data_IF_241772367162
#
_entry.id   IF_241772367162
#
_cell.length_a   1.000
_cell.length_b   1.000
_cell.length_c   1.000
_cell.angle_alpha   90.00
_cell.angle_beta   90.00
_cell.angle_gamma   90.00
#
_symmetry.space_group_name_H-M   'P 1'
#
loop_
_entity.id
_entity.type
_entity.pdbx_description
1 polymer ?
#
# COMPACT_ATOMS: atom_id res chain seq x y z
N UNK A 1 -45.70 13.40 -41.34
CA UNK A 1 -43.89 14.11 -40.85
C UNK A 1 -43.27 14.96 -42.30
N UNK A 2 -42.65 15.77 -42.12
CA UNK A 2 -41.67 15.83 -43.90
C UNK A 2 -40.51 15.19 -43.25
N UNK A 3 -39.55 14.46 -44.15
CA UNK A 3 -38.12 14.00 -44.52
C UNK A 3 -37.28 15.23 -43.75
N UNK A 4 -37.36 16.41 -43.91
CA UNK A 4 -36.74 17.25 -43.33
C UNK A 4 -36.66 17.46 -41.74
N UNK A 5 -37.80 17.29 -41.20
CA UNK A 5 -37.73 17.01 -40.08
C UNK A 5 -37.62 15.67 -39.09
N UNK A 6 -37.53 14.89 -39.64
CA UNK A 6 -37.16 13.44 -39.30
C UNK A 6 -35.50 13.27 -39.51
N UNK A 7 -34.70 14.04 -40.47
CA UNK A 7 -33.42 14.28 -40.77
C UNK A 7 -33.11 15.06 -39.79
N UNK A 8 -33.48 16.19 -39.37
CA UNK A 8 -33.35 17.39 -38.06
C UNK A 8 -33.17 16.12 -36.00
N UNK A 9 -34.06 15.70 -36.58
CA UNK A 9 -34.25 14.97 -35.40
C UNK A 9 -32.89 14.19 -35.38
N UNK A 10 -32.71 13.11 -36.27
CA UNK A 10 -31.56 11.93 -36.30
C UNK A 10 -30.12 13.07 -36.34
N UNK A 11 -30.07 14.29 -36.42
CA UNK A 11 -29.01 14.56 -36.48
C UNK A 11 -28.59 15.45 -35.23
N UNK A 12 -29.98 15.79 -34.20
CA UNK A 12 -29.97 16.27 -33.00
C UNK A 12 -29.47 15.47 -31.76
N UNK A 13 -30.55 14.02 -32.44
CA UNK A 13 -29.94 12.84 -31.69
C UNK A 13 -28.70 12.63 -31.61
N UNK A 14 -27.87 12.16 -32.67
CA UNK A 14 -26.32 11.93 -32.99
C UNK A 14 -25.39 13.09 -32.18
N UNK A 15 -25.55 14.40 -32.43
CA UNK A 15 -25.03 15.38 -31.23
C UNK A 15 -25.15 15.17 -30.25
N UNK A 16 -26.39 14.80 -29.37
CA UNK A 16 -26.37 14.52 -27.84
C UNK A 16 -25.48 13.24 -27.71
N UNK A 17 -25.90 12.17 -28.58
CA UNK A 17 -24.77 10.86 -28.41
C UNK A 17 -23.51 11.08 -28.49
N UNK A 18 -23.06 11.82 -29.12
CA UNK A 18 -21.61 12.55 -29.73
C UNK A 18 -21.32 13.34 -28.62
N UNK A 19 -21.94 13.92 -27.76
CA UNK A 19 -21.92 14.59 -26.63
C UNK A 19 -21.73 13.90 -25.61
N UNK A 20 -22.65 12.72 -25.25
CA UNK A 20 -22.68 12.06 -24.12
C UNK A 20 -21.27 11.18 -24.19
N UNK A 21 -20.84 10.87 -25.26
CA UNK A 21 -19.78 10.02 -25.93
C UNK A 21 -18.48 10.51 -25.37
N UNK A 22 -18.32 12.10 -25.98
CA UNK A 22 -17.37 12.80 -25.44
C UNK A 22 -17.45 13.16 -24.09
N UNK A 23 -18.51 13.06 -23.00
CA UNK A 23 -18.39 13.40 -21.79
C UNK A 23 -17.73 12.32 -20.92
N UNK A 24 -18.21 11.05 -21.86
CA UNK A 24 -17.84 9.88 -20.82
C UNK A 24 -16.23 9.60 -20.76
N UNK A 25 -15.61 9.85 -22.24
CA UNK A 25 -14.44 9.83 -22.20
C UNK A 25 -13.81 11.29 -21.88
N UNK A 26 -14.29 12.47 -21.56
CA UNK A 26 -13.83 13.38 -21.15
C UNK A 26 -13.25 13.41 -19.41
N UNK A 27 -13.30 12.42 -19.19
CA UNK A 27 -12.60 12.60 -18.01
C UNK A 27 -11.45 11.83 -18.48
N UNK A 28 -10.51 13.23 -18.89
CA UNK A 28 -9.65 12.53 -17.90
C UNK A 28 -8.76 12.28 -17.05
N UNK A 29 -8.45 11.63 -16.81
CA UNK A 29 -8.01 11.35 -15.70
C UNK A 29 -6.72 12.11 -15.65
N UNK A 30 -6.30 13.31 -14.99
CA UNK A 30 -5.03 14.03 -14.36
C UNK A 30 -4.23 12.63 -13.88
N UNK A 31 -3.48 12.67 -15.09
CA UNK A 31 -2.38 11.48 -14.33
C UNK A 31 -1.47 12.31 -13.63
N UNK A 32 -1.65 12.43 -12.24
CA UNK A 32 -1.11 12.74 -11.17
C UNK A 32 0.18 11.91 -11.44
N UNK A 33 1.08 12.18 -12.07
CA UNK A 33 2.54 11.45 -11.89
C UNK A 33 3.09 11.84 -10.77
N UNK A 34 2.81 10.90 -9.51
CA UNK A 34 3.44 11.10 -8.46
C UNK A 34 4.58 10.54 -8.47
N UNK A 35 5.49 12.39 -8.01
CA UNK A 35 6.59 12.60 -8.45
C UNK A 35 7.25 11.38 -6.73
N UNK A 36 7.70 10.10 -7.47
CA UNK A 36 8.31 9.78 -6.46
C UNK A 36 9.37 10.01 -5.60
N UNK A 37 10.07 11.13 -5.82
CA UNK A 37 11.22 12.09 -4.96
C UNK A 37 10.44 12.67 -3.76
N UNK A 38 8.99 13.16 -4.10
CA UNK A 38 8.32 13.69 -2.78
C UNK A 38 7.52 12.84 -1.79
N UNK A 39 7.24 12.39 -2.34
CA UNK A 39 6.47 10.74 -1.08
C UNK A 39 7.26 10.53 -0.18
N UNK A 40 6.49 10.60 1.18
CA UNK A 40 7.01 10.03 1.92
C UNK A 40 7.59 8.29 2.13
N UNK A 41 8.02 7.45 3.25
CA UNK A 41 8.07 6.57 3.11
C UNK A 41 7.00 5.77 2.95
N UNK A 42 6.04 5.93 4.28
CA UNK A 42 4.44 5.07 4.31
C UNK A 42 4.32 5.33 3.02
N UNK A 43 3.89 6.48 1.97
CA UNK A 43 3.64 6.73 0.62
C UNK A 43 4.22 5.34 -0.64
N UNK A 44 5.61 5.61 -0.55
CA UNK A 44 6.54 4.81 -1.27
C UNK A 44 5.97 3.24 -1.25
N UNK A 45 5.72 2.79 0.23
CA UNK A 45 5.71 1.54 0.73
C UNK A 45 4.07 1.25 -0.21
N UNK A 46 3.12 1.92 0.23
CA UNK A 46 1.99 1.41 -0.38
C UNK A 46 1.25 1.65 -1.81
N UNK A 47 2.42 2.86 -2.22
CA UNK A 47 2.41 2.63 -3.85
C UNK A 47 2.58 1.43 -4.72
N UNK A 48 3.28 0.30 -4.02
CA UNK A 48 3.34 -0.81 -4.81
C UNK A 48 2.20 -1.45 -5.45
N UNK A 49 1.20 -1.25 -4.81
CA UNK A 49 -0.07 -1.77 -4.79
C UNK A 49 -0.75 -0.81 -5.74
N UNK A 50 -0.73 0.22 -5.87
CA UNK A 50 -1.40 1.33 -7.04
C UNK A 50 -0.40 0.63 -8.37
N UNK A 51 -1.49 -0.27 -9.42
CA UNK A 51 -0.93 -0.72 -10.38
C UNK A 51 -1.29 -0.08 -11.59
N UNK A 52 -2.11 0.86 -11.84
CA UNK A 52 -2.46 1.84 -12.63
C UNK A 52 -1.58 3.44 -12.08
N UNK A 53 -1.13 3.85 -11.18
CA UNK A 53 0.05 4.23 -10.90
C UNK A 53 -1.21 6.15 -11.03
N UNK A 54 -2.37 5.96 -10.28
CA UNK A 54 -3.44 7.06 -10.15
C UNK A 54 -3.27 7.47 -8.85
N UNK A 55 -3.15 6.87 -8.15
CA UNK A 55 -2.35 7.43 -6.16
C UNK A 55 -4.00 6.67 -5.54
N UNK A 56 -4.57 5.65 -6.46
CA UNK A 56 -6.08 5.30 -5.72
C UNK A 56 -5.62 3.69 -5.91
N UNK A 57 -5.56 3.10 -4.45
CA UNK A 57 -5.14 1.76 -4.66
C UNK A 57 -6.98 1.00 -4.44
N UNK A 58 -7.30 0.15 -5.51
CA UNK A 58 -8.86 -0.43 -5.25
C UNK A 58 -8.19 -1.81 -4.51
N UNK A 59 -9.90 -2.66 -4.02
CA UNK A 59 -9.31 -4.37 -3.30
C UNK A 59 -8.79 -4.86 -4.41
N UNK A 60 -9.10 -4.89 -5.71
CA UNK A 60 -8.53 -5.61 -7.12
C UNK A 60 -7.29 -5.39 -7.03
N UNK A 61 -6.59 -4.30 -6.98
CA UNK A 61 -5.22 -4.18 -6.88
C UNK A 61 -4.24 -4.62 -5.44
N UNK A 62 -4.43 -4.12 -4.84
CA UNK A 62 -4.82 -4.71 -3.17
C UNK A 62 -4.37 -6.80 -3.39
N UNK A 63 -5.46 -7.05 -4.20
CA UNK A 63 -5.97 -8.75 -3.91
C UNK A 63 -4.12 -8.98 -4.73
N UNK A 64 -4.10 -8.15 -6.36
CA UNK A 64 -3.10 -8.49 -7.73
C UNK A 64 -1.85 -8.45 -7.16
N UNK A 65 -1.53 -7.52 -5.83
CA UNK A 65 -0.21 -7.29 -5.29
C UNK A 65 0.26 -8.28 -4.28
N UNK A 66 -0.85 -8.67 -3.29
CA UNK A 66 -0.84 -9.84 -2.41
C UNK A 66 -0.29 -11.18 -3.37
N UNK A 67 -1.21 -11.23 -3.99
CA UNK A 67 -0.74 -12.73 -4.94
C UNK A 67 0.46 -12.23 -5.58
N UNK A 68 1.01 -11.04 -6.01
CA UNK A 68 2.28 -11.03 -6.48
C UNK A 68 3.67 -11.02 -5.83
N UNK A 69 3.85 -11.15 -3.96
CA UNK A 69 4.15 -10.92 -3.28
C UNK A 69 4.16 -12.76 -2.65
N UNK A 70 3.57 -13.37 -3.44
CA UNK A 70 3.33 -15.10 -3.41
C UNK A 70 2.39 -15.62 -2.11
N UNK A 71 1.54 -14.99 -2.01
CA UNK A 71 0.24 -15.25 -1.28
C UNK A 71 -0.45 -16.04 -2.10
N UNK A 72 -1.58 -16.59 -1.37
CA UNK A 72 -2.87 -17.19 -2.01
C UNK A 72 -3.84 -16.15 -2.60
N UNK A 73 -4.56 -16.78 -3.35
CA UNK A 73 -6.42 -16.13 -3.51
C UNK A 73 -6.64 -15.77 -2.82
N UNK A 74 -7.46 -16.96 -1.49
CA UNK A 74 -8.01 -16.84 -0.47
C UNK A 74 -7.67 -15.99 0.59
N UNK A 75 -6.47 -16.02 0.81
CA UNK A 75 -5.49 -15.01 2.08
C UNK A 75 -5.66 -13.47 1.26
N UNK A 76 -5.06 -13.02 -0.14
CA UNK A 76 -5.43 -12.32 -0.46
C UNK A 76 -6.60 -11.32 -0.68
N UNK A 77 -7.43 -12.25 -0.77
CA UNK A 77 -8.97 -11.68 -0.67
C UNK A 77 -9.25 -11.39 0.64
N UNK A 78 -9.33 -12.03 1.64
CA UNK A 78 -8.99 -11.83 3.45
C UNK A 78 -8.68 -10.49 3.72
N UNK A 79 -7.27 -10.05 3.44
CA UNK A 79 -6.04 -9.29 3.68
C UNK A 79 -6.73 -7.97 3.03
N UNK A 80 -7.52 -7.91 1.39
CA UNK A 80 -7.77 -6.96 0.54
C UNK A 80 -9.32 -6.51 1.96
N UNK A 81 -9.63 -7.22 2.18
CA UNK A 81 -10.88 -6.71 2.63
C UNK A 81 -11.27 -6.51 4.03
N UNK A 82 -10.03 -6.83 4.88
CA UNK A 82 -9.91 -6.06 6.18
C UNK A 82 -8.66 -4.33 6.00
N UNK A 83 -7.49 -4.39 4.81
CA UNK A 83 -7.13 -3.46 4.65
C UNK A 83 -7.91 -1.83 4.45
N UNK A 84 -8.89 -2.74 3.27
CA UNK A 84 -9.91 -1.72 2.19
C UNK A 84 -10.93 -1.25 3.52
N UNK A 85 -11.53 -2.32 4.39
CA UNK A 85 -12.02 -1.84 5.43
C UNK A 85 -11.85 -0.59 6.59
N UNK A 86 -10.36 -1.09 6.80
CA UNK A 86 -9.66 -0.04 7.96
C UNK A 86 -9.78 1.36 7.48
N UNK A 87 -8.90 0.91 6.40
CA UNK A 87 -8.06 2.58 5.83
C UNK A 87 -8.95 3.10 4.36
N UNK A 88 -10.28 2.78 3.89
CA UNK A 88 -10.83 3.22 2.78
C UNK A 88 -11.59 4.39 3.00
N UNK A 89 -12.45 4.21 4.70
CA UNK A 89 -12.98 5.35 5.23
C UNK A 89 -12.09 6.64 5.87
N UNK A 90 -11.05 6.10 6.56
CA UNK A 90 -9.76 7.14 6.79
C UNK A 90 -8.93 7.81 5.64
N UNK A 91 -8.95 7.65 4.32
CA UNK A 91 -8.05 7.74 3.57
C UNK A 91 -8.83 8.41 2.35
N UNK A 92 -10.42 8.20 1.84
CA UNK A 92 -11.10 8.68 0.94
C UNK A 92 -11.21 9.92 1.56
N UNK A 93 -11.33 11.28 0.49
CA UNK A 93 -11.76 12.23 0.39
C UNK A 93 -13.20 12.64 0.97
N UNK A 94 -13.70 13.93 1.37
CA UNK A 94 -14.44 13.72 2.01
C UNK A 94 -15.58 14.07 0.59
N UNK A 95 -15.49 14.25 -0.51
CA UNK A 95 -16.59 14.29 -1.52
C UNK A 95 -16.85 12.84 -2.87
N UNK A 96 -16.10 12.01 -1.92
CA UNK A 96 -16.61 10.37 -2.25
C UNK A 96 -17.91 9.56 -2.43
N UNK A 97 -18.41 9.80 -3.06
CA UNK A 97 -19.84 8.55 -2.46
C UNK A 97 -19.24 7.52 -1.72
N UNK A 98 -20.14 7.05 -1.10
CA UNK A 98 -19.87 5.83 -0.37
C UNK A 98 -20.24 4.78 -1.50
N UNK A 99 -19.75 3.24 -0.84
CA UNK A 99 -19.10 3.03 -0.22
C UNK A 99 -17.24 3.61 -0.56
N UNK A 100 -16.73 3.59 0.83
CA UNK A 100 -16.13 4.35 0.87
C UNK A 100 -14.55 2.90 0.81
N UNK A 101 -14.49 2.44 -0.39
CA UNK A 101 -13.81 0.96 -0.69
C UNK A 101 -12.34 1.29 -1.20
N UNK A 102 -11.64 2.40 -1.94
CA UNK A 102 -10.64 2.75 -2.15
C UNK A 102 -9.90 3.11 -1.18
N UNK A 103 -8.34 3.12 -1.16
CA UNK A 103 -7.48 3.60 -0.61
C UNK A 103 -6.76 4.58 -0.96
N UNK A 104 -6.68 5.93 -0.61
CA UNK A 104 -5.70 7.16 -1.75
C UNK A 104 -4.51 7.67 -0.91
N UNK A 105 -3.57 7.17 -1.51
CA UNK A 105 -2.08 7.56 -1.88
C UNK A 105 -1.46 8.34 -0.54
N UNK A 106 -2.61 9.57 -1.05
CA UNK A 106 -2.08 10.83 -0.59
C UNK A 106 -2.30 11.20 0.93
N UNK A 107 -3.76 10.26 1.30
CA UNK A 107 -4.15 10.35 2.51
C UNK A 107 -3.76 9.23 3.76
N UNK A 108 -2.90 8.30 3.34
CA UNK A 108 -2.14 7.50 3.86
C UNK A 108 -2.01 7.37 5.15
N UNK A 109 -1.34 8.24 5.37
CA UNK A 109 -0.73 8.94 7.04
C UNK A 109 -1.97 8.79 7.77
N UNK A 110 -3.42 8.99 7.56
CA UNK A 110 -4.40 9.05 8.44
C UNK A 110 -4.68 7.62 8.70
N UNK A 111 -4.53 6.72 8.21
CA UNK A 111 -4.83 5.53 8.32
C UNK A 111 -3.46 4.54 9.66
N UNK A 112 -2.47 5.41 10.08
CA UNK A 112 -1.65 5.12 11.13
C UNK A 112 -2.53 5.10 12.21
N UNK A 113 -2.06 4.35 13.21
CA UNK A 113 -2.71 4.24 14.67
C UNK A 113 -1.63 4.03 16.01
N UNK A 114 -2.70 4.01 16.84
CA UNK A 114 -1.40 3.76 17.80
C UNK A 114 -0.38 2.84 18.33
N UNK A 115 -0.95 1.33 17.91
CA UNK A 115 0.29 0.53 18.32
C UNK A 115 1.05 0.34 16.96
N UNK A 116 1.70 1.88 16.72
CA UNK A 116 3.17 1.62 15.72
C UNK A 116 4.25 1.40 16.16
N UNK A 117 5.27 0.61 15.75
CA UNK A 117 6.42 0.81 15.85
C UNK A 117 7.07 2.15 16.07
N UNK A 118 6.56 3.19 15.89
CA UNK A 118 6.92 4.48 15.62
C UNK A 118 8.04 4.60 14.55
N UNK A 119 8.51 3.46 14.12
CA UNK A 119 9.26 3.53 12.09
C UNK A 119 8.72 4.56 11.75
N UNK A 120 8.17 4.75 11.51
CA UNK A 120 7.24 5.94 10.75
C UNK A 120 6.30 7.05 11.39
N UNK A 121 6.64 8.03 11.27
CA UNK A 121 6.36 9.50 12.23
C UNK A 121 4.82 9.83 11.59
N UNK A 122 4.19 10.63 12.50
CA UNK A 122 2.35 10.66 12.30
C UNK A 122 2.50 11.64 10.52
N UNK A 123 3.44 11.49 9.95
CA UNK A 123 3.30 11.68 8.51
C UNK A 123 3.62 10.65 7.16
N UNK A 124 4.00 9.36 7.96
CA UNK A 124 4.74 8.65 7.33
C UNK A 124 6.25 8.66 6.99
N UNK A 125 6.73 9.73 7.33
CA UNK A 125 8.08 9.63 6.97
C UNK A 125 9.00 8.72 8.00
N UNK A 126 10.09 7.90 7.43
CA UNK A 126 11.07 7.23 8.35
C UNK A 126 11.90 8.14 9.51
N UNK A 127 11.80 7.48 10.13
CA UNK A 127 12.35 7.47 11.67
C UNK A 127 13.34 6.83 12.06
N UNK A 128 14.57 6.78 11.10
CA UNK A 128 15.86 5.93 11.76
C UNK A 128 16.34 5.24 13.10
N UNK A 129 15.90 6.67 13.79
CA UNK A 129 16.11 6.18 15.23
C UNK A 129 15.07 5.20 15.79
N UNK A 130 14.09 5.20 15.82
CA UNK A 130 12.56 4.42 16.11
C UNK A 130 13.17 3.21 15.17
N UNK A 131 13.19 3.24 13.86
CA UNK A 131 13.44 1.70 13.45
C UNK A 131 14.67 0.95 14.03
N UNK A 132 15.53 1.52 14.45
CA UNK A 132 16.45 1.26 14.84
C UNK A 132 16.22 0.65 16.46
N UNK A 133 15.43 1.38 17.48
CA UNK A 133 15.08 1.03 18.45
C UNK A 133 14.33 -0.41 18.68
N UNK A 134 13.61 -0.70 17.44
CA UNK A 134 12.54 -1.83 17.37
C UNK A 134 14.17 -2.87 17.63
N UNK A 135 15.21 -3.01 16.85
CA UNK A 135 16.02 -4.10 17.19
C UNK A 135 16.85 -4.08 18.30
N UNK A 136 16.80 -2.87 18.70
CA UNK A 136 17.73 -2.76 20.47
C UNK A 136 16.87 -2.87 21.29
N UNK A 137 15.57 -3.16 21.06
CA UNK A 137 14.71 -3.48 22.08
C UNK A 137 14.41 -4.84 22.10
N UNK A 138 13.98 -5.60 21.34
CA UNK A 138 12.93 -6.43 21.23
C UNK A 138 14.01 -8.01 20.03
N UNK A 139 14.97 -7.40 19.56
CA UNK A 139 15.98 -8.52 19.52
C UNK A 139 17.10 -9.23 20.23
N UNK A 140 16.61 -10.25 21.04
CA UNK A 140 16.81 -10.83 22.16
C UNK A 140 18.31 -12.01 21.75
N UNK A 141 17.38 -12.72 20.82
CA UNK A 141 18.41 -13.94 20.38
C UNK A 141 19.50 -13.74 19.59
N UNK A 142 19.33 -12.54 18.55
CA UNK A 142 20.33 -12.30 18.06
C UNK A 142 19.89 -10.62 17.03
N UNK A 143 20.76 -9.28 17.40
CA UNK A 143 20.99 -8.74 17.61
C UNK A 143 20.35 -7.37 16.20
N UNK A 144 20.51 -7.94 14.80
CA UNK A 144 20.10 -7.90 13.96
C UNK A 144 19.10 -8.77 13.33
N UNK A 145 17.99 -9.48 13.88
CA UNK A 145 16.94 -10.23 13.43
C UNK A 145 16.52 -10.51 14.66
N UNK A 146 14.82 -10.69 14.18
CA UNK A 146 13.51 -10.90 15.30
C UNK A 146 13.40 -12.34 14.95
N UNK A 147 13.13 -13.15 16.22
CA UNK A 147 12.42 -14.27 15.74
C UNK A 147 10.63 -13.92 16.11
N UNK A 148 9.96 -15.12 15.37
CA UNK A 148 8.39 -15.33 15.73
C UNK A 148 8.33 -14.60 16.81
N UNK A 149 8.60 -14.73 18.17
CA UNK A 149 8.43 -14.75 19.39
C UNK A 149 8.63 -13.29 19.72
N UNK A 150 10.07 -13.05 19.66
CA UNK A 150 10.32 -11.35 19.22
C UNK A 150 9.60 -10.33 18.96
N UNK A 151 8.90 -10.83 17.68
CA UNK A 151 7.87 -10.07 17.22
C UNK A 151 6.19 -10.00 17.93
N UNK A 152 6.14 -11.07 18.00
CA UNK A 152 4.48 -11.00 18.67
C UNK A 152 5.23 -10.22 20.27
N UNK A 153 6.14 -10.53 21.07
CA UNK A 153 6.37 -9.65 21.70
C UNK A 153 6.50 -7.99 22.19
N UNK A 154 7.49 -7.59 20.72
CA UNK A 154 6.96 -6.26 20.52
C UNK A 154 5.58 -5.59 20.01
N UNK A 155 4.99 -6.50 19.33
CA UNK A 155 3.25 -6.11 18.83
C UNK A 155 2.52 -6.19 19.77
N UNK A 156 2.90 -6.81 21.54
CA UNK A 156 2.40 -6.43 23.01
C UNK A 156 3.01 -5.42 23.28
N UNK A 157 4.09 -5.26 22.98
CA UNK A 157 4.69 -3.91 24.09
C UNK A 157 4.48 -2.61 23.38
N UNK A 158 4.12 -2.64 22.10
CA UNK A 158 3.54 -1.65 21.73
C UNK A 158 2.21 -1.10 21.41
N UNK A 159 1.68 -1.73 22.23
CA UNK A 159 -0.27 -2.16 22.52
C UNK A 159 -0.44 -0.55 22.80
N UNK A 160 -1.23 0.27 22.52
CA UNK A 160 -1.81 1.93 22.70
C UNK A 160 -2.79 1.01 23.70
N UNK A 161 -3.11 1.59 25.19
CA UNK A 161 -3.52 1.22 26.10
C UNK A 161 -5.30 1.99 25.47
N UNK A 162 -5.00 3.46 25.23
CA UNK A 162 -6.12 4.16 25.42
C UNK A 162 -6.54 4.16 23.75
N UNK A 163 -5.43 3.23 22.83
CA UNK A 163 -6.79 3.12 21.03
C UNK A 163 -6.24 1.76 21.12
N UNK A 164 -7.24 0.74 21.73
CA UNK A 164 -7.38 -0.55 21.41
C UNK A 164 -8.09 -1.47 20.15
N UNK A 165 -8.51 -0.05 19.26
CA UNK A 165 -9.19 -0.96 18.11
C UNK A 165 -7.46 -0.74 16.75
N UNK A 166 -6.55 -0.27 17.30
CA UNK A 166 -5.63 -0.33 17.29
C UNK A 166 -4.41 -1.87 17.00
N UNK A 167 -5.11 -2.57 18.20
CA UNK A 167 -4.32 -3.47 18.62
C UNK A 167 -3.94 -4.78 17.24
N UNK A 168 -5.30 -4.84 16.67
CA UNK A 168 -5.49 -5.90 15.64
C UNK A 168 -4.75 -5.61 14.00
N UNK A 169 -4.20 -4.25 13.80
CA UNK A 169 -3.22 -3.83 12.56
C UNK A 169 -2.17 -4.64 12.79
N UNK A 170 -1.29 -4.50 13.82
CA UNK A 170 -0.06 -4.63 14.12
C UNK A 170 0.22 -6.39 14.06
N UNK A 171 -0.83 -6.76 14.56
CA UNK A 171 -0.48 -8.82 14.43
C UNK A 171 -1.11 -9.25 12.86
N UNK A 172 -1.47 -8.41 11.76
CA UNK A 172 -1.51 -8.37 10.31
C UNK A 172 -0.32 -8.35 9.63
N UNK A 173 0.18 -6.90 9.92
CA UNK A 173 0.98 -6.83 9.03
C UNK A 173 2.61 -7.00 9.45
N UNK A 174 2.92 -7.24 10.63
CA UNK A 174 4.02 -7.77 11.15
C UNK A 174 4.22 -9.23 11.16
N UNK A 175 2.75 -10.29 11.27
CA UNK A 175 2.31 -11.25 10.83
C UNK A 175 2.76 -11.66 9.37
N UNK A 176 2.26 -10.71 8.33
CA UNK A 176 2.79 -10.96 7.06
C UNK A 176 4.40 -10.80 6.98
N UNK A 177 4.91 -9.44 7.50
CA UNK A 177 6.46 -9.15 7.11
C UNK A 177 6.95 -10.81 7.62
N UNK A 178 6.52 -11.40 8.76
CA UNK A 178 7.89 -12.14 9.50
C UNK A 178 7.09 -13.12 8.16
N UNK A 179 5.97 -13.33 7.87
CA UNK A 179 6.06 -15.02 7.36
C UNK A 179 6.57 -14.67 5.29
N UNK A 180 6.44 -13.79 4.88
CA UNK A 180 7.13 -13.46 4.07
C UNK A 180 8.90 -13.31 3.92
N UNK A 181 9.55 -12.48 5.25
CA UNK A 181 10.87 -11.97 4.70
C UNK A 181 11.68 -12.68 5.92
N UNK A 182 11.14 -13.63 6.30
CA UNK A 182 11.86 -14.44 7.88
C UNK A 182 12.94 -15.59 6.59
N UNK A 183 13.71 -15.36 7.02
CA UNK A 183 15.20 -16.96 6.43
C UNK A 183 14.35 -18.14 7.27
N UNK A 184 15.10 -19.37 6.51
CA UNK A 184 14.92 -20.75 6.53
C UNK A 184 15.39 -20.73 8.15
N UNK A 185 15.87 -20.37 8.66
CA UNK A 185 16.34 -20.57 10.29
C UNK A 185 15.40 -19.66 11.66
N UNK A 186 14.08 -19.05 10.71
CA UNK A 186 13.13 -18.06 11.47
C UNK A 186 13.40 -16.95 11.64
N UNK A 187 14.81 -16.31 11.31
CA UNK A 187 15.39 -14.78 11.81
C UNK A 187 14.76 -13.08 10.29
N UNK A 188 14.11 -12.75 10.90
CA UNK A 188 13.64 -11.80 10.61
C UNK A 188 14.33 -10.46 10.53
N UNK A 189 15.31 -10.67 9.50
CA UNK A 189 16.55 -9.53 9.53
C UNK A 189 16.15 -8.37 9.45
N UNK A 190 16.67 -7.26 10.09
CA UNK A 190 16.83 -5.69 10.51
C UNK A 190 16.74 -5.21 8.41
N UNK A 191 17.99 -5.80 8.00
CA UNK A 191 18.01 -5.54 6.52
C UNK A 191 16.07 -6.13 5.68
N UNK A 192 16.06 -7.20 5.71
CA UNK A 192 14.76 -7.01 5.54
C UNK A 192 13.76 -6.29 5.87
N UNK A 193 13.39 -5.96 6.96
CA UNK A 193 12.21 -4.86 7.67
C UNK A 193 12.62 -3.45 6.89
N UNK A 194 14.02 -3.21 6.84
CA UNK A 194 13.94 -1.62 6.18
C UNK A 194 14.40 -1.62 4.57
N UNK A 195 14.26 -2.74 3.97
CA UNK A 195 14.02 -2.73 2.43
C UNK A 195 12.57 -2.64 2.23
N UNK A 196 11.20 -3.43 3.10
CA UNK A 196 9.64 -3.12 3.04
C UNK A 196 9.17 -1.86 3.34
N UNK A 197 9.69 -0.96 4.39
CA UNK A 197 9.87 0.42 5.09
C UNK A 197 9.80 1.07 3.80
N UNK A 198 10.54 0.94 2.56
CA UNK A 198 10.67 1.75 1.59
C UNK A 198 12.05 2.68 1.93
N UNK A 199 12.68 1.91 2.76
CA UNK A 199 14.00 3.10 2.74
C UNK A 199 15.63 2.30 1.83
N UNK A 200 15.94 2.42 0.93
CA UNK A 200 16.52 1.96 -0.07
C UNK A 200 17.87 2.01 0.72
N UNK A 201 18.64 1.05 0.94
CA UNK A 201 20.20 1.59 0.60
C UNK A 201 20.76 1.18 -1.10
N UNK A 202 21.25 2.32 -0.82
CA UNK A 202 21.94 2.48 -2.89
C UNK A 202 22.03 1.51 -3.22
N UNK A 203 21.17 0.67 -4.45
CA UNK A 203 20.98 -0.05 -5.13
C UNK A 203 20.27 -1.41 -4.61
N UNK A 204 19.73 -1.43 -3.55
CA UNK A 204 18.70 -2.45 -2.89
C UNK A 204 16.55 -1.95 -2.75
N UNK A 205 15.95 -3.00 -3.33
CA UNK A 205 14.73 -3.13 -2.79
C UNK A 205 14.21 -4.65 -2.68
N UNK A 206 14.94 -5.27 -1.14
CA UNK A 206 14.57 -6.73 -1.29
C UNK A 206 13.26 -6.61 -0.91
N UNK A 207 12.65 -7.59 -1.81
CA UNK A 207 11.30 -8.65 -1.55
C UNK A 207 12.07 -10.14 -1.51
N UNK A 208 11.34 -10.59 -0.47
CA UNK A 208 11.67 -12.35 -0.13
C UNK A 208 11.31 -12.77 -0.75
N UNK A 209 11.09 -14.03 -1.47
CA UNK A 209 9.87 -14.83 -2.22
C UNK A 209 10.22 -16.32 -0.93
N UNK A 210 9.18 -17.28 -0.80
CA UNK A 210 9.29 -18.28 0.18
C UNK A 210 10.08 -19.51 -0.45
N UNK A 211 11.06 -19.43 -1.13
CA UNK A 211 11.99 -20.38 -1.45
C UNK A 211 13.66 -19.61 -0.66
N UNK A 212 13.56 -18.54 -0.29
CA UNK A 212 15.02 -18.17 0.40
C UNK A 212 15.74 -17.37 -0.85
N UNK A 213 15.50 -17.68 -1.66
CA UNK A 213 15.42 -17.12 -3.19
C UNK A 213 15.65 -15.02 -2.98
N UNK A 214 16.21 -14.24 -2.73
CA UNK A 214 15.98 -13.32 -2.65
C UNK A 214 16.06 -12.71 -4.03
N UNK A 215 14.63 -12.18 -4.90
CA UNK A 215 14.40 -11.82 -6.24
C UNK A 215 14.63 -10.47 -6.03
N UNK A 216 15.61 -9.86 -6.81
CA UNK A 216 16.33 -9.02 -6.82
C UNK A 216 15.00 -7.96 -7.68
N UNK A 217 14.39 -7.39 -7.26
CA UNK A 217 13.45 -6.54 -8.45
C UNK A 217 14.36 -4.63 -7.90
N UNK A 218 14.56 -4.91 -9.59
CA UNK A 218 15.11 -3.50 -9.15
C UNK A 218 14.24 -2.43 -9.17
N UNK A 219 13.91 -1.57 -8.15
CA UNK A 219 13.59 -0.58 -7.58
C UNK A 219 12.70 0.18 -9.13
N UNK A 220 11.91 0.54 -9.45
CA UNK A 220 11.40 0.97 -10.69
C UNK A 220 11.57 2.40 -10.20
N UNK A 221 12.96 2.42 -10.74
CA UNK A 221 13.22 4.00 -10.71
C UNK A 221 12.96 4.35 -12.72
N UNK A 222 12.09 5.61 -13.43
CA UNK A 222 11.27 5.88 -14.12
C UNK A 222 12.14 5.17 -15.33
N UNK A 223 11.90 5.47 -16.52
CA UNK A 223 12.31 4.71 -17.78
C UNK A 223 14.03 5.57 -17.72
N UNK A 224 15.04 4.95 -17.45
CA UNK A 224 16.29 5.65 -18.34
C UNK A 224 16.46 5.49 -19.72
N UNK A 225 16.30 6.92 -20.29
CA UNK A 225 16.94 7.82 -21.06
C UNK A 225 17.70 6.79 -22.00
N UNK A 226 18.07 5.71 -22.56
CA UNK A 226 18.99 5.31 -23.95
C UNK A 226 19.35 6.33 -24.67
#
# INVERSE_FOLDING_TARGET
MTGAQQSRWVAAAMRVTALLFLWVFSWGHVMAEIDSANMTALQKHVSFFDRNMDGIITPSETIEGVIAIGCDVAFAKDFAAKVHAGLGPKTSPVDVPLPHLSIYIENIYRGMHGSDTGALDAKGRFVPSKFEEIFSKHAKTRLDALTFFEVKEMILANRDLDDPQSWDAPINEWGLIYYLASDKNGYLSKDSVRGIVGVPKKDICIWVNTDGVVVKFRCMVGPTRI
#
